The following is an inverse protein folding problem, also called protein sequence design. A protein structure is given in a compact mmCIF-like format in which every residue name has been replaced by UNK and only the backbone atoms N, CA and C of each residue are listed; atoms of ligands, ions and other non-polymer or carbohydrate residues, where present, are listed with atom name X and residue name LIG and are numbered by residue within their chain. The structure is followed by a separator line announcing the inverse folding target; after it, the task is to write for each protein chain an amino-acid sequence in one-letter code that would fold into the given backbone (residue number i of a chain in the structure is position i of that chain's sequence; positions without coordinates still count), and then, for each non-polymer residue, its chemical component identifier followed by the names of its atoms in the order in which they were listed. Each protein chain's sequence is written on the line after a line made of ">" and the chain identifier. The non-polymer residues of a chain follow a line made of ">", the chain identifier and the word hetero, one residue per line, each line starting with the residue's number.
data_IF_616931064052
#
_entry.id   IF_616931064052
#
_cell.length_a   1.000
_cell.length_b   1.000
_cell.length_c   1.000
_cell.angle_alpha   90.00
_cell.angle_beta   90.00
_cell.angle_gamma   90.00
#
_symmetry.space_group_name_H-M   'P 1'
#
loop_
_entity.id
_entity.type
_entity.pdbx_description
1 polymer ?
#
# COMPACT_ATOMS: atom_id res chain seq x y z
N UNK A 1 26.34 -15.40 -14.56
CA UNK A 1 26.48 -16.36 -13.22
C UNK A 1 25.38 -17.24 -13.47
N UNK A 2 25.80 -18.29 -13.47
CA UNK A 2 24.93 -19.83 -14.15
C UNK A 2 24.11 -19.92 -12.40
N UNK A 3 22.97 -19.59 -12.32
CA UNK A 3 22.20 -19.61 -10.96
C UNK A 3 22.25 -21.30 -10.69
N UNK A 4 22.54 -22.01 -9.66
CA UNK A 4 22.63 -23.50 -9.31
C UNK A 4 21.58 -23.88 -8.79
N UNK A 5 21.15 -25.10 -9.02
CA UNK A 5 19.70 -25.35 -8.85
C UNK A 5 19.64 -26.20 -7.02
N UNK A 6 21.37 -26.23 -6.54
CA UNK A 6 21.35 -26.32 -5.24
C UNK A 6 21.25 -24.97 -4.40
N UNK A 7 20.97 -23.86 -5.18
CA UNK A 7 21.42 -22.62 -3.63
C UNK A 7 19.41 -22.63 -4.02
N UNK A 8 18.73 -22.57 -4.91
CA UNK A 8 17.55 -23.17 -4.91
C UNK A 8 16.63 -23.51 -4.31
N UNK A 9 17.08 -24.84 -3.86
CA UNK A 9 16.34 -26.08 -3.27
C UNK A 9 16.91 -25.68 -1.89
N UNK A 10 17.95 -25.21 -1.62
CA UNK A 10 18.35 -25.29 0.05
C UNK A 10 17.22 -23.86 0.51
N UNK A 11 17.20 -22.75 -0.16
CA UNK A 11 16.07 -21.67 -0.14
C UNK A 11 14.55 -22.07 0.12
N UNK A 12 13.94 -23.02 -0.71
CA UNK A 12 12.71 -23.54 -0.57
C UNK A 12 12.71 -24.46 0.93
N UNK A 13 13.58 -25.40 1.02
CA UNK A 13 13.53 -26.31 2.27
C UNK A 13 13.78 -25.69 3.33
N UNK A 14 14.81 -24.92 3.39
CA UNK A 14 14.59 -23.58 4.64
C UNK A 14 12.91 -22.77 4.89
N UNK A 15 12.66 -22.31 4.03
CA UNK A 15 11.15 -22.06 4.33
C UNK A 15 9.80 -22.93 5.12
N UNK A 16 10.44 -24.37 3.77
CA UNK A 16 9.27 -25.45 4.42
C UNK A 16 9.27 -25.50 5.93
N UNK A 17 10.48 -25.92 6.32
CA UNK A 17 10.68 -25.92 7.57
C UNK A 17 10.78 -25.09 8.89
N UNK A 18 10.15 -23.58 8.68
CA UNK A 18 10.17 -23.25 9.38
C UNK A 18 8.34 -22.84 9.47
N UNK A 19 7.47 -23.80 8.99
CA UNK A 19 5.83 -23.60 8.62
C UNK A 19 5.72 -24.12 10.08
N UNK A 20 5.27 -23.68 10.86
CA UNK A 20 4.98 -24.32 12.43
C UNK A 20 2.83 -23.85 12.45
N UNK A 21 2.19 -25.05 11.88
CA UNK A 21 0.63 -24.80 12.05
C UNK A 21 -0.01 -24.78 12.87
N UNK A 22 0.07 -23.43 13.83
CA UNK A 22 -1.04 -23.34 14.86
C UNK A 22 -2.32 -22.99 14.09
N UNK A 23 -3.60 -23.57 14.02
CA UNK A 23 -4.73 -23.28 14.22
C UNK A 23 -5.37 -22.72 15.25
N UNK A 24 -5.37 -21.12 15.02
CA UNK A 24 -5.72 -19.93 15.92
C UNK A 24 -7.35 -19.46 15.12
N UNK A 25 -8.41 -20.05 15.62
CA UNK A 25 -9.77 -19.70 14.95
C UNK A 25 -10.43 -18.38 14.93
N UNK A 26 -9.77 -17.63 15.82
CA UNK A 26 -10.10 -16.26 16.41
C UNK A 26 -9.13 -15.12 15.05
N UNK A 27 -8.40 -16.14 14.33
CA UNK A 27 -7.78 -15.50 13.10
C UNK A 27 -8.56 -15.02 11.93
N UNK A 28 -9.81 -16.00 11.84
CA UNK A 28 -10.49 -16.55 10.34
C UNK A 28 -11.56 -15.71 10.27
N UNK A 29 -12.48 -15.74 9.17
CA UNK A 29 -13.47 -15.47 8.62
C UNK A 29 -13.86 -16.19 7.35
N UNK A 30 -15.27 -15.87 6.93
CA UNK A 30 -16.06 -16.11 5.96
C UNK A 30 -16.84 -15.58 5.08
N UNK A 31 -16.55 -14.79 3.76
CA UNK A 31 -16.96 -14.38 3.17
C UNK A 31 -18.43 -14.53 2.91
N UNK A 32 -19.31 -13.38 3.30
CA UNK A 32 -20.83 -13.61 3.40
C UNK A 32 -21.49 -13.00 2.19
N UNK A 33 -20.49 -12.04 1.85
CA UNK A 33 -20.86 -11.03 -0.04
C UNK A 33 -20.00 -10.35 -0.17
N UNK A 34 -19.48 -10.54 -1.89
CA UNK A 34 -18.70 -9.62 -2.13
C UNK A 34 -19.25 -9.22 -4.11
N UNK A 35 -19.26 -8.05 -3.79
CA UNK A 35 -19.81 -6.94 -5.27
C UNK A 35 -19.12 -5.41 -4.86
N UNK A 36 -18.59 -4.89 -6.26
CA UNK A 36 -18.32 -4.10 -6.54
C UNK A 36 -16.92 -3.45 -5.37
N UNK A 37 -15.89 -4.39 -5.95
CA UNK A 37 -15.06 -4.17 -4.67
C UNK A 37 -15.32 -4.37 -3.07
N UNK A 38 -16.67 -4.62 -2.70
CA UNK A 38 -17.08 -4.72 -1.34
C UNK A 38 -16.76 -6.27 -0.93
N UNK A 39 -16.31 -6.40 0.20
CA UNK A 39 -16.46 -7.74 0.49
C UNK A 39 -17.24 -7.62 2.47
N UNK A 40 -18.09 -8.64 2.51
CA UNK A 40 -18.82 -8.49 3.85
C UNK A 40 -18.20 -10.22 4.33
N UNK A 41 -17.36 -9.80 5.52
CA UNK A 41 -17.17 -11.39 5.92
C UNK A 41 -17.85 -10.70 7.99
N UNK A 42 -17.83 -12.21 8.15
CA UNK A 42 -18.45 -12.64 9.23
C UNK A 42 -16.75 -13.51 9.89
N UNK A 43 -17.11 -13.30 11.40
CA UNK A 43 -15.90 -13.90 12.16
C UNK A 43 -14.83 -12.45 12.68
N UNK A 44 -13.66 -12.64 12.38
CA UNK A 44 -12.55 -12.03 12.16
C UNK A 44 -12.52 -11.13 13.94
N UNK A 45 -12.63 -11.62 14.97
CA UNK A 45 -13.33 -11.54 16.31
C UNK A 45 -12.55 -9.83 16.68
N UNK A 46 -11.52 -10.12 16.39
CA UNK A 46 -9.97 -9.32 16.73
C UNK A 46 -9.65 -8.85 16.04
N UNK A 47 -10.01 -8.47 14.85
CA UNK A 47 -9.65 -7.16 14.00
C UNK A 47 -9.63 -6.21 13.76
N UNK A 48 -8.66 -5.45 13.61
CA UNK A 48 -8.79 -3.81 13.69
C UNK A 48 -9.22 -3.05 12.53
N UNK A 49 -9.61 -1.66 12.83
CA UNK A 49 -10.22 -0.50 11.65
C UNK A 49 -8.44 -0.32 10.79
N UNK A 50 -8.78 -0.04 10.00
CA UNK A 50 -7.71 -0.30 9.12
C UNK A 50 -6.52 -1.37 8.82
N UNK A 51 -6.49 -2.54 9.13
CA UNK A 51 -5.95 -3.69 8.80
C UNK A 51 -6.45 -4.04 7.50
N UNK A 52 -4.70 -4.64 7.03
CA UNK A 52 -5.24 -5.48 5.75
C UNK A 52 -5.49 -7.06 5.91
N UNK A 53 -6.16 -7.65 5.32
CA UNK A 53 -6.47 -9.24 5.49
C UNK A 53 -5.99 -9.81 4.09
N UNK A 54 -6.21 -10.53 4.27
CA UNK A 54 -5.54 -12.09 3.25
C UNK A 54 -6.55 -12.63 2.81
N UNK A 55 -7.57 -11.99 1.45
CA UNK A 55 -8.46 -12.76 0.93
C UNK A 55 -7.84 -14.17 0.01
N UNK A 56 -8.77 -14.98 -0.10
CA UNK A 56 -8.33 -16.40 -1.29
C UNK A 56 -7.36 -15.59 -2.92
N UNK A 57 -6.55 -16.50 -2.69
CA UNK A 57 -5.33 -15.72 -4.36
C UNK A 57 -4.68 -14.74 -3.72
N UNK A 58 -4.45 -14.93 -2.75
CA UNK A 58 -3.62 -13.42 -2.60
C UNK A 58 -3.69 -12.43 -2.70
N UNK A 59 -4.78 -12.34 -2.42
CA UNK A 59 -5.92 -10.91 -2.62
C UNK A 59 -5.46 -10.09 -1.35
N UNK A 60 -5.39 -8.68 -1.10
CA UNK A 60 -5.48 -8.31 0.13
C UNK A 60 -6.67 -7.67 0.03
N UNK A 61 -7.03 -7.01 1.32
CA UNK A 61 -8.42 -6.46 1.73
C UNK A 61 -7.91 -5.00 3.07
N UNK A 62 -8.85 -4.23 2.64
CA UNK A 62 -8.40 -3.17 3.96
C UNK A 62 -9.89 -3.40 4.70
N UNK A 63 -9.77 -3.49 5.96
CA UNK A 63 -10.89 -3.50 6.88
C UNK A 63 -11.17 -1.72 6.98
N UNK A 64 -12.79 -1.59 6.09
CA UNK A 64 -13.28 -0.48 6.77
C UNK A 64 -14.32 -0.07 7.57
N UNK A 65 -15.03 -1.08 7.89
CA UNK A 65 -15.90 -0.89 9.06
C UNK A 65 -16.41 -2.67 9.85
N UNK A 66 -16.44 -2.10 11.00
CA UNK A 66 -16.36 -3.05 12.15
C UNK A 66 -17.75 -3.03 12.57
N UNK A 67 -18.66 -4.20 11.97
CA UNK A 67 -20.31 -3.91 12.66
C UNK A 67 -20.51 -5.14 13.52
N UNK A 68 -21.28 -4.86 13.89
CA UNK A 68 -21.87 -6.00 15.42
C UNK A 68 -21.39 -7.70 14.91
N UNK A 69 -22.39 -8.16 13.98
CA UNK A 69 -22.33 -9.15 13.06
C UNK A 69 -21.61 -9.66 12.19
N UNK A 70 -20.30 -8.24 11.23
CA UNK A 70 -19.88 -8.41 10.09
C UNK A 70 -18.99 -7.33 9.63
N UNK A 71 -18.21 -7.77 9.38
CA UNK A 71 -16.48 -6.41 8.66
C UNK A 71 -17.04 -6.14 7.35
N UNK A 72 -16.75 -5.15 7.20
CA UNK A 72 -16.64 -4.44 6.23
C UNK A 72 -15.36 -4.44 5.40
N UNK A 73 -15.19 -5.05 4.26
CA UNK A 73 -13.50 -4.97 3.81
C UNK A 73 -13.57 -4.84 2.43
N UNK A 74 -12.81 -3.93 2.09
CA UNK A 74 -12.82 -3.29 0.80
C UNK A 74 -11.77 -3.83 0.25
N UNK A 75 -12.19 -4.70 -0.92
CA UNK A 75 -10.81 -5.73 -1.67
C UNK A 75 -9.82 -4.81 -2.79
N UNK A 76 -8.73 -4.93 -2.40
CA UNK A 76 -7.72 -4.38 -2.91
C UNK A 76 -7.00 -5.09 -4.46
N UNK A 77 -8.01 -5.31 -5.15
CA UNK A 77 -7.66 -6.22 -6.59
C UNK A 77 -8.93 -6.69 -7.03
N UNK A 78 -8.65 -7.79 -8.03
CA UNK A 78 -9.67 -8.25 -8.95
C UNK A 78 -10.61 -8.76 -8.39
N UNK A 79 -11.66 -8.43 -7.44
CA UNK A 79 -13.05 -8.91 -6.60
C UNK A 79 -13.18 -10.06 -6.84
N UNK A 80 -13.68 -10.33 -9.08
CA UNK A 80 -14.44 -11.49 -9.42
C UNK A 80 -13.86 -12.82 -9.23
N UNK A 81 -12.56 -13.09 -8.67
CA UNK A 81 -12.23 -13.96 -7.88
C UNK A 81 -12.45 -14.24 -6.64
N UNK A 82 -13.17 -13.75 -5.67
CA UNK A 82 -13.48 -14.03 -4.21
C UNK A 82 -14.96 -14.45 -4.54
N UNK A 83 -15.80 -15.02 -3.92
CA UNK A 83 -17.22 -15.78 -4.03
C UNK A 83 -17.28 -16.18 -2.28
N UNK A 84 -18.85 -16.28 -2.57
CA UNK A 84 -19.13 -16.12 -0.72
C UNK A 84 -18.68 -18.16 -0.06
N UNK A 85 -18.30 -17.96 1.00
CA UNK A 85 -18.16 -18.83 1.77
C UNK A 85 -16.44 -18.87 1.64
N UNK A 86 -16.45 -18.36 0.76
CA UNK A 86 -14.59 -18.47 0.78
C UNK A 86 -13.99 -17.75 2.06
N UNK A 87 -12.77 -18.07 2.40
CA UNK A 87 -12.16 -18.09 4.07
C UNK A 87 -11.76 -16.82 3.99
N UNK A 88 -11.32 -15.36 4.49
CA UNK A 88 -10.52 -14.67 4.91
C UNK A 88 -9.45 -15.15 5.90
N UNK A 89 -8.71 -14.19 6.12
CA UNK A 89 -7.45 -14.60 6.81
C UNK A 89 -6.89 -13.28 7.42
N UNK A 90 -6.89 -12.97 8.89
CA UNK A 90 -6.32 -11.84 9.27
C UNK A 90 -5.10 -11.85 9.48
N UNK A 91 -4.25 -10.61 8.87
CA UNK A 91 -2.57 -10.28 9.16
C UNK A 91 -2.05 -9.50 10.12
N UNK A 92 -3.04 -9.42 11.19
CA UNK A 92 -2.63 -8.64 12.42
C UNK A 92 -1.88 -7.12 12.18
N UNK A 93 -1.82 -6.89 11.04
CA UNK A 93 -0.61 -5.80 10.53
C UNK A 93 -1.95 -4.13 9.83
N UNK A 94 -2.40 -3.38 10.69
CA UNK A 94 -2.74 -1.87 10.20
C UNK A 94 -1.67 -1.79 8.46
N UNK A 95 -2.93 -1.34 7.67
CA UNK A 95 -2.01 -1.13 6.89
C UNK A 95 -0.79 -0.32 6.40
N UNK A 96 0.06 -0.44 5.63
CA UNK A 96 1.16 -0.30 5.76
C UNK A 96 2.07 -0.50 4.61
N UNK A 97 3.18 0.19 4.13
CA UNK A 97 3.81 -0.09 2.49
C UNK A 97 5.43 -0.47 3.05
N UNK A 98 6.19 -1.26 1.91
CA UNK A 98 7.37 -0.93 2.43
C UNK A 98 7.94 0.69 1.79
N UNK A 99 8.75 1.22 2.57
CA UNK A 99 9.92 2.50 2.14
C UNK A 99 11.07 1.71 2.42
N UNK A 100 12.24 3.41 2.19
CA UNK A 100 13.64 3.17 2.20
C UNK A 100 13.60 3.32 0.70
N UNK A 101 15.19 3.21 0.53
CA UNK A 101 15.91 3.97 -0.94
C UNK A 101 15.74 2.97 -1.48
N UNK A 102 15.24 1.80 -1.57
CA UNK A 102 15.04 0.32 -2.13
C UNK A 102 13.90 0.42 -3.26
N UNK A 103 13.11 1.62 -2.93
CA UNK A 103 11.67 1.95 -3.44
C UNK A 103 12.38 2.64 -4.97
N UNK A 104 13.29 3.57 -4.46
CA UNK A 104 13.79 5.03 -5.70
C UNK A 104 13.94 4.10 -6.94
N UNK A 105 13.42 4.49 -8.10
CA UNK A 105 12.99 4.44 -9.53
C UNK A 105 12.47 2.88 -9.90
N UNK A 106 11.83 2.80 -8.84
CA UNK A 106 10.83 1.66 -8.69
C UNK A 106 9.16 1.92 -9.53
N UNK A 107 9.07 1.02 -9.86
CA UNK A 107 7.10 1.38 -9.99
C UNK A 107 6.23 0.35 -9.29
N UNK A 108 5.44 0.81 -8.06
CA UNK A 108 5.17 0.37 -7.55
C UNK A 108 3.49 0.13 -7.00
N UNK A 109 2.60 -0.48 -7.42
CA UNK A 109 1.07 -0.67 -6.84
C UNK A 109 0.81 0.22 -5.50
N UNK A 110 -0.58 0.50 -5.46
CA UNK A 110 -0.98 1.15 -4.28
C UNK A 110 -0.28 0.53 -2.45
N UNK A 111 -0.48 -1.22 -2.94
CA UNK A 111 -0.34 -1.57 -1.56
C UNK A 111 1.92 -1.94 -1.46
N UNK A 112 2.60 -1.46 -2.32
CA UNK A 112 3.73 -1.39 -2.40
C UNK A 112 4.50 -2.60 -2.90
N UNK A 113 3.50 -3.47 -3.62
CA UNK A 113 4.27 -4.10 -4.61
C UNK A 113 4.49 -4.13 -5.62
N UNK A 114 6.18 -4.49 -6.17
CA UNK A 114 6.53 -3.88 -7.87
C UNK A 114 6.03 -4.67 -9.09
N UNK A 115 5.70 -3.74 -9.59
CA UNK A 115 4.76 -3.99 -11.10
C UNK A 115 5.41 -3.35 -12.30
N UNK A 116 7.29 -2.80 -12.06
CA UNK A 116 7.80 -3.34 -13.30
C UNK A 116 9.17 -4.38 -13.51
N UNK A 117 8.62 -5.06 -13.45
CA UNK A 117 9.46 -6.67 -13.67
C UNK A 117 10.75 -6.73 -12.60
N UNK A 118 11.24 -5.71 -12.04
CA UNK A 118 12.70 -5.75 -11.88
C UNK A 118 12.21 -6.84 -10.69
N UNK A 119 11.59 -7.64 -9.90
CA UNK A 119 11.80 -8.50 -9.00
C UNK A 119 11.69 -7.28 -7.97
N UNK A 120 11.74 -8.21 -6.73
CA UNK A 120 11.26 -7.77 -5.22
C UNK A 120 11.79 -6.57 -4.68
N UNK A 121 11.26 -5.82 -4.09
CA UNK A 121 11.61 -4.58 -3.43
C UNK A 121 12.39 -5.22 -1.85
N UNK A 122 13.77 -5.44 -2.00
CA UNK A 122 14.51 -5.91 -0.62
C UNK A 122 14.17 -4.08 0.57
N UNK A 123 13.72 -4.06 0.87
CA UNK A 123 13.65 -3.75 2.14
C UNK A 123 12.84 -3.93 3.44
N UNK A 124 13.81 -3.75 4.53
CA UNK A 124 13.41 -4.28 5.79
C UNK A 124 12.09 -3.13 6.47
N UNK A 125 11.90 -2.20 6.22
CA UNK A 125 11.31 -1.25 6.78
C UNK A 125 9.89 -1.15 6.13
N UNK A 126 8.45 -0.93 7.01
CA UNK A 126 7.49 -0.75 6.84
C UNK A 126 6.99 0.54 7.35
N UNK A 127 6.00 1.14 6.70
CA UNK A 127 5.16 2.49 7.15
C UNK A 127 3.92 2.40 7.27
N UNK A 128 3.10 2.71 8.33
CA UNK A 128 1.46 2.44 8.58
C UNK A 128 1.56 3.88 7.64
N UNK A 129 -0.01 3.40 6.92
CA UNK A 129 0.00 4.74 5.62
C UNK A 129 -1.13 5.76 6.45
N UNK A 130 -1.88 5.09 7.49
CA UNK A 130 -2.65 5.97 8.22
C UNK A 130 -1.72 6.87 9.44
N UNK A 131 -1.18 7.79 9.63
CA UNK A 131 -0.13 8.25 10.78
C UNK A 131 -0.36 9.84 10.70
N UNK A 132 -0.74 10.59 12.29
CA UNK A 132 -1.04 11.76 12.23
C UNK A 132 -0.16 12.20 11.60
N UNK A 133 -0.13 13.27 11.02
CA UNK A 133 0.98 14.63 10.40
C UNK A 133 1.57 15.37 12.15
N UNK A 134 2.49 15.68 11.69
CA UNK A 134 3.39 16.28 12.79
C UNK A 134 2.26 17.69 12.85
N UNK A 135 2.31 18.28 14.02
CA UNK A 135 1.61 19.27 14.61
C UNK A 135 2.23 20.59 14.26
N UNK A 136 2.21 21.75 15.03
CA UNK A 136 2.63 23.18 14.25
C UNK A 136 4.02 23.28 14.79
N UNK A 137 4.08 23.04 15.85
CA UNK A 137 5.76 22.90 17.28
C UNK A 137 6.45 22.23 16.57
N UNK A 138 6.19 21.19 15.85
CA UNK A 138 7.12 20.34 15.33
C UNK A 138 7.41 20.96 13.49
N UNK A 139 6.85 21.59 13.11
CA UNK A 139 6.97 22.57 11.89
C UNK A 139 8.09 23.63 11.93
N UNK A 140 8.46 23.70 10.69
CA UNK A 140 9.88 25.00 10.79
C UNK A 140 8.98 25.71 9.40
N UNK A 141 9.22 27.51 9.24
CA UNK A 141 8.68 28.05 8.48
C UNK A 141 9.11 27.90 7.31
N UNK A 142 8.84 27.74 5.72
CA UNK A 142 9.08 27.68 4.81
C UNK A 142 10.03 28.58 4.46
N UNK A 143 10.63 28.44 4.16
CA UNK A 143 12.49 29.14 3.71
C UNK A 143 13.20 28.78 2.17
N UNK A 144 13.34 27.62 1.91
CA UNK A 144 14.24 27.08 1.14
C UNK A 144 13.35 26.87 -0.50
N UNK A 145 13.62 27.60 -1.42
CA UNK A 145 12.78 27.40 -2.48
C UNK A 145 13.18 26.07 -3.07
N UNK A 146 12.08 25.56 -3.87
CA UNK A 146 11.96 24.20 -4.83
C UNK A 146 12.04 24.83 -6.31
N UNK A 147 13.16 24.34 -7.04
CA UNK A 147 12.89 25.16 -7.85
C UNK A 147 12.17 24.62 -9.38
N UNK A 148 11.14 24.95 -10.01
CA UNK A 148 10.40 24.60 -10.84
C UNK A 148 10.94 23.71 -12.37
N UNK A 149 12.05 25.31 -12.40
CA UNK A 149 12.76 25.28 -13.69
C UNK A 149 11.61 26.02 -15.09
N UNK A 150 10.68 26.78 -14.57
CA UNK A 150 9.60 27.23 -14.99
C UNK A 150 9.67 28.79 -14.78
N UNK A 151 10.27 29.93 -15.52
CA UNK A 151 10.49 31.09 -15.21
C UNK A 151 8.92 31.58 -14.78
N UNK A 152 8.67 31.47 -15.29
CA UNK A 152 6.97 32.12 -15.14
C UNK A 152 6.33 31.70 -13.79
N UNK A 153 6.39 30.63 -13.25
CA UNK A 153 6.05 29.69 -11.59
C UNK A 153 7.09 30.47 -10.57
N UNK A 154 8.83 30.19 -11.06
CA UNK A 154 9.52 30.67 -10.09
C UNK A 154 9.61 31.87 -10.14
N UNK A 155 9.00 32.70 -11.10
CA UNK A 155 9.36 34.19 -10.39
C UNK A 155 8.17 34.84 -10.48
N UNK A 156 6.77 33.89 -10.52
CA UNK A 156 5.48 35.09 -9.99
C UNK A 156 4.40 34.22 -8.87
N UNK A 157 5.15 33.01 -8.54
CA UNK A 157 4.25 32.07 -7.80
C UNK A 157 5.51 30.79 -7.52
N UNK A 158 6.54 31.32 -6.65
CA UNK A 158 7.58 30.21 -5.97
C UNK A 158 7.18 29.73 -5.08
N UNK A 159 7.33 28.27 -5.50
CA UNK A 159 7.32 27.25 -4.59
C UNK A 159 8.15 27.10 -3.61
N UNK A 160 7.79 26.81 -2.07
CA UNK A 160 8.99 26.52 -1.02
C UNK A 160 8.95 24.77 -0.98
N UNK A 161 10.25 24.57 -0.51
CA UNK A 161 10.60 23.27 0.19
C UNK A 161 9.68 22.55 1.59
N UNK A 162 8.30 22.01 1.57
CA UNK A 162 7.53 22.03 2.47
C UNK A 162 6.28 22.88 2.57
N UNK A 163 6.04 23.50 1.42
CA UNK A 163 4.66 24.06 0.79
C UNK A 163 3.75 23.06 0.30
N UNK A 164 2.30 23.16 0.41
CA UNK A 164 1.39 22.67 -1.06
C UNK A 164 0.79 23.42 -1.59
N UNK A 165 1.48 23.43 -3.07
CA UNK A 165 0.85 24.07 -3.93
C UNK A 165 -0.15 23.49 -5.17
N UNK A 166 -1.08 24.00 -5.33
CA UNK A 166 -2.30 23.47 -5.64
C UNK A 166 -2.22 24.06 -7.97
N UNK A 167 -2.17 22.98 -8.36
CA UNK A 167 -1.82 23.19 -9.62
C UNK A 167 -3.50 22.54 -10.20
N UNK A 168 -4.56 23.63 -10.66
CA UNK A 168 -5.30 23.58 -11.22
C UNK A 168 -6.03 23.85 -12.71
N UNK A 169 -6.81 23.12 -13.34
CA UNK A 169 -6.95 23.58 -15.04
C UNK A 169 -7.59 22.44 -15.56
N UNK A 170 -8.62 22.78 -17.01
CA UNK A 170 -9.07 21.99 -17.84
C UNK A 170 -8.07 21.19 -18.63
N UNK A 171 -8.92 20.37 -18.56
CA UNK A 171 -8.08 19.17 -19.98
C UNK A 171 -7.44 19.57 -20.77
N UNK A 172 -6.26 18.93 -20.95
CA UNK A 172 -5.54 19.26 -22.00
C UNK A 172 -4.33 20.49 -21.42
N UNK A 173 -4.29 21.17 -20.50
CA UNK A 173 -4.04 22.22 -19.96
C UNK A 173 -2.42 22.37 -19.56
N UNK A 174 -1.99 20.94 -19.66
CA UNK A 174 0.30 21.20 -19.28
C UNK A 174 -0.31 20.87 -18.16
N UNK A 175 -0.97 20.18 -16.89
CA UNK A 175 -0.93 20.05 -15.78
C UNK A 175 0.44 18.78 -15.32
N UNK A 176 0.39 17.73 -16.21
CA UNK A 176 0.93 16.56 -16.24
C UNK A 176 2.28 17.26 -16.42
N UNK A 177 2.77 17.98 -17.27
CA UNK A 177 3.63 18.13 -17.90
C UNK A 177 4.75 19.12 -17.29
N UNK A 178 3.77 20.21 -16.57
CA UNK A 178 4.86 21.02 -15.37
C UNK A 178 5.46 20.37 -13.82
N UNK A 179 3.94 19.02 -13.78
CA UNK A 179 4.74 18.55 -12.84
C UNK A 179 6.17 17.29 -13.30
N UNK A 180 6.12 16.99 -14.08
CA UNK A 180 7.13 16.25 -14.81
C UNK A 180 8.65 16.57 -14.93
N UNK A 181 8.33 17.86 -15.72
CA UNK A 181 9.14 18.79 -15.66
C UNK A 181 10.36 19.25 -14.23
N UNK A 182 9.22 19.56 -13.44
CA UNK A 182 9.69 19.66 -11.94
C UNK A 182 10.19 18.81 -11.24
N UNK A 183 10.22 17.59 -11.63
CA UNK A 183 11.13 16.15 -11.23
C UNK A 183 12.11 16.28 -12.10
N UNK A 184 12.04 16.48 -13.14
CA UNK A 184 13.21 16.47 -14.07
C UNK A 184 14.28 17.16 -13.72
#
# INVERSE_FOLDING_TARGET
>A
MEIKAEEISSIIRQEINGFDTRMEVDETGTVLSAGDGIARVYGLQKVMAGELVELPHGIMGLVLNLEEDNVGIAIMGHYEKIREGDPVKRTGRIASVPVGEATVGRVLDALGNPIDGKGPVQTDETRVIELKAPGIVKRQPVREPLQTGIVAIDAMIPIGRGQRELIIGDRGTGKTAIIVDTII
#
